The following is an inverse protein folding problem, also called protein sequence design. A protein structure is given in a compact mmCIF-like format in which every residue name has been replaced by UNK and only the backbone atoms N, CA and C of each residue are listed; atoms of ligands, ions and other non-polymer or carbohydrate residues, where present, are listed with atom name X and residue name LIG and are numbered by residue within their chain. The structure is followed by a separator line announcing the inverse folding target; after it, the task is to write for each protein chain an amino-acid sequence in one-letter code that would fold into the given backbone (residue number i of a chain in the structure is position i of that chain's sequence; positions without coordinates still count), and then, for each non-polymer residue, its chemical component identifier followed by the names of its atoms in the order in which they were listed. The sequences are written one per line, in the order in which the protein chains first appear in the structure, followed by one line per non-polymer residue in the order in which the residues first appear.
data_IF_300896367422
#
_entry.id   IF_300896367422
#
_cell.length_a   1.000
_cell.length_b   1.000
_cell.length_c   1.000
_cell.angle_alpha   90.00
_cell.angle_beta   90.00
_cell.angle_gamma   90.00
#
_symmetry.space_group_name_H-M   'P 1'
#
loop_
_entity.id
_entity.type
_entity.pdbx_description
1 polymer ?
#
# COMPACT_ATOMS: atom_id res chain seq x y z
N UNK A 1 -28.22 -44.26 -8.39
CA UNK A 1 -28.64 -45.56 -9.35
C UNK A 1 -28.44 -44.81 -10.45
N UNK A 2 -27.72 -45.05 -11.80
CA UNK A 2 -27.15 -46.52 -12.15
C UNK A 2 -26.34 -45.41 -13.39
N UNK A 3 -25.10 -45.75 -13.43
CA UNK A 3 -24.09 -46.36 -14.26
C UNK A 3 -24.58 -46.56 -15.62
N UNK A 4 -23.70 -45.49 -16.09
CA UNK A 4 -23.30 -45.85 -18.08
C UNK A 4 -22.34 -45.07 -18.46
N UNK A 5 -20.57 -45.35 -18.62
CA UNK A 5 -20.03 -46.45 -19.40
C UNK A 5 -18.78 -46.01 -19.80
N UNK A 6 -17.66 -46.16 -19.50
CA UNK A 6 -16.31 -46.23 -19.76
C UNK A 6 -16.32 -46.24 -21.47
N UNK A 7 -15.64 -45.42 -22.27
CA UNK A 7 -14.60 -45.86 -23.10
C UNK A 7 -13.76 -45.15 -23.26
N UNK A 8 -12.59 -45.81 -23.11
CA UNK A 8 -10.53 -45.20 -22.82
C UNK A 8 -10.86 -44.98 -24.66
N UNK A 9 -10.09 -43.70 -24.82
CA UNK A 9 -9.14 -43.49 -25.97
C UNK A 9 -7.91 -42.76 -25.82
N UNK A 10 -6.84 -43.33 -25.61
CA UNK A 10 -5.63 -43.04 -25.45
C UNK A 10 -4.85 -42.49 -26.29
N UNK A 11 -4.76 -41.43 -26.27
CA UNK A 11 -4.25 -40.62 -27.71
C UNK A 11 -3.34 -39.67 -27.29
N UNK A 12 -1.82 -39.74 -27.16
CA UNK A 12 -0.84 -38.98 -27.37
C UNK A 12 -0.51 -37.59 -26.39
N UNK A 13 0.67 -37.87 -25.21
CA UNK A 13 1.35 -36.89 -24.56
C UNK A 13 1.68 -36.07 -25.76
N UNK A 14 1.63 -35.13 -26.15
CA UNK A 14 1.54 -33.61 -26.71
C UNK A 14 2.57 -32.43 -25.48
N UNK A 15 3.77 -32.86 -25.64
CA UNK A 15 4.69 -31.41 -24.82
C UNK A 15 3.57 -30.46 -24.40
N UNK A 16 2.95 -30.21 -23.44
CA UNK A 16 2.46 -28.55 -22.98
C UNK A 16 3.42 -28.14 -22.82
N UNK A 17 4.64 -27.59 -23.14
CA UNK A 17 5.14 -26.69 -24.23
C UNK A 17 4.90 -25.24 -23.39
N UNK A 18 5.02 -24.92 -22.08
CA UNK A 18 4.63 -24.00 -21.52
C UNK A 18 5.12 -22.64 -22.61
N UNK A 19 4.07 -22.29 -23.38
CA UNK A 19 4.36 -20.67 -24.62
C UNK A 19 4.91 -19.74 -23.65
N UNK A 20 6.04 -19.60 -23.49
CA UNK A 20 6.11 -17.79 -23.27
C UNK A 20 4.97 -17.24 -24.53
N UNK A 21 4.06 -16.44 -23.73
CA UNK A 21 3.49 -15.49 -24.85
C UNK A 21 4.48 -14.47 -25.79
N UNK A 22 4.78 -15.05 -27.05
CA UNK A 22 5.12 -14.55 -27.61
C UNK A 22 4.87 -12.73 -27.59
N UNK A 23 5.80 -11.82 -26.96
CA UNK A 23 5.66 -10.10 -27.11
C UNK A 23 4.64 -9.85 -27.57
N UNK A 24 3.66 -9.20 -27.26
CA UNK A 24 2.52 -8.68 -27.70
C UNK A 24 2.65 -7.73 -28.68
N UNK A 25 2.38 -7.34 -30.17
CA UNK A 25 2.70 -6.08 -30.66
C UNK A 25 2.48 -5.02 -30.11
N UNK A 26 3.58 -4.08 -30.51
CA UNK A 26 3.52 -3.17 -29.74
C UNK A 26 2.12 -2.26 -29.82
N UNK A 27 1.25 -1.31 -29.06
CA UNK A 27 0.36 -0.76 -28.51
C UNK A 27 -0.12 0.25 -30.33
N UNK A 28 -0.85 0.29 -30.89
CA UNK A 28 -1.34 0.86 -31.81
C UNK A 28 -1.45 2.52 -31.66
N UNK A 29 -1.52 3.40 -32.49
CA UNK A 29 -2.13 4.99 -32.21
C UNK A 29 -2.88 5.01 -31.89
N UNK A 30 -4.09 4.16 -32.04
CA UNK A 30 -5.35 4.45 -31.42
C UNK A 30 -5.56 3.83 -29.66
N UNK A 31 -5.20 2.95 -29.81
CA UNK A 31 -4.80 1.97 -28.09
C UNK A 31 -4.48 2.88 -27.42
N UNK A 32 -2.73 3.86 -27.70
CA UNK A 32 -2.42 4.72 -26.90
C UNK A 32 -3.36 6.06 -26.92
N UNK A 33 -3.86 6.23 -28.29
CA UNK A 33 -4.99 7.41 -27.70
C UNK A 33 -6.20 7.08 -26.27
N UNK A 34 -6.32 5.94 -26.45
CA UNK A 34 -7.74 5.59 -25.54
C UNK A 34 -6.91 5.82 -23.93
N UNK A 35 -5.66 4.85 -23.90
CA UNK A 35 -5.41 4.81 -22.72
C UNK A 35 -5.28 5.95 -22.48
N UNK A 36 -4.24 7.44 -22.88
CA UNK A 36 -4.04 8.73 -22.51
C UNK A 36 -5.77 9.05 -22.12
N UNK A 37 -6.97 8.99 -22.76
CA UNK A 37 -7.81 9.39 -22.14
C UNK A 37 -8.27 8.96 -21.00
N UNK A 38 -8.48 7.65 -20.97
CA UNK A 38 -8.43 6.91 -19.69
C UNK A 38 -8.11 7.52 -18.64
N UNK A 39 -6.47 7.84 -18.72
CA UNK A 39 -5.65 8.83 -17.46
C UNK A 39 -5.90 9.83 -17.41
N UNK A 40 -6.82 10.67 -18.31
CA UNK A 40 -6.65 11.61 -18.12
C UNK A 40 -8.58 11.69 -17.20
N UNK A 41 -9.34 10.86 -17.77
CA UNK A 41 -10.61 11.38 -16.91
C UNK A 41 -10.77 10.40 -15.61
N UNK A 42 -9.38 9.28 -15.67
CA UNK A 42 -9.08 9.31 -13.80
C UNK A 42 -8.47 10.69 -12.90
N UNK A 43 -8.33 11.65 -13.51
CA UNK A 43 -7.73 12.72 -13.01
C UNK A 43 -6.44 12.73 -12.73
N UNK A 44 -6.11 11.54 -13.10
CA UNK A 44 -3.88 11.41 -13.13
C UNK A 44 -2.92 12.70 -12.70
N UNK A 45 -4.13 13.95 -13.34
CA UNK A 45 -3.02 15.29 -12.99
C UNK A 45 -3.05 15.61 -11.80
N UNK A 46 -4.55 15.40 -11.15
CA UNK A 46 -4.75 16.08 -10.28
C UNK A 46 -4.21 15.01 -8.75
N UNK A 47 -3.95 13.92 -8.95
CA UNK A 47 -3.06 12.92 -8.35
C UNK A 47 -1.39 13.50 -8.38
N UNK A 48 -0.83 13.57 -9.59
CA UNK A 48 0.39 14.37 -9.60
C UNK A 48 0.56 15.42 -9.26
N UNK A 49 -0.50 16.58 -9.24
CA UNK A 49 -0.70 18.25 -8.68
C UNK A 49 -0.50 17.43 -7.10
N UNK A 50 -1.41 16.62 -6.47
CA UNK A 50 -1.14 16.17 -5.06
C UNK A 50 -0.36 15.85 -4.63
N UNK A 51 0.74 15.30 -5.16
CA UNK A 51 1.77 14.35 -4.76
C UNK A 51 3.12 15.41 -4.98
N UNK A 52 2.93 16.51 -6.02
CA UNK A 52 3.86 17.17 -6.11
C UNK A 52 3.64 18.54 -4.63
N UNK A 53 2.78 19.01 -4.52
CA UNK A 53 2.23 19.67 -3.25
C UNK A 53 2.88 19.16 -1.69
N UNK A 54 2.27 17.60 -1.77
CA UNK A 54 3.02 17.09 -0.55
C UNK A 54 4.72 17.07 -0.43
N UNK A 55 5.20 16.97 -1.56
CA UNK A 55 6.60 16.88 -1.81
C UNK A 55 7.23 18.19 -1.07
N UNK A 56 6.40 19.23 -1.93
CA UNK A 56 6.50 20.63 -1.44
C UNK A 56 6.63 21.00 0.22
N UNK A 57 5.51 20.78 0.99
CA UNK A 57 4.90 20.66 1.77
C UNK A 57 6.54 20.11 3.22
N UNK A 58 6.85 18.88 2.84
CA UNK A 58 7.92 18.04 2.98
C UNK A 58 8.94 18.43 2.70
N UNK A 59 9.28 19.64 2.10
CA UNK A 59 10.46 20.45 1.78
C UNK A 59 10.68 21.44 2.67
N UNK A 60 9.16 22.16 2.50
CA UNK A 60 9.15 23.31 3.60
C UNK A 60 9.35 22.94 5.47
N UNK A 61 8.87 22.04 5.81
CA UNK A 61 9.42 21.50 7.07
C UNK A 61 10.46 20.94 7.32
N UNK A 62 11.46 20.13 6.41
CA UNK A 62 13.21 20.15 6.67
C UNK A 62 13.65 21.52 6.69
N UNK A 63 13.26 22.46 5.75
CA UNK A 63 13.64 23.70 5.54
C UNK A 63 13.15 24.71 7.19
N UNK A 64 12.69 24.62 7.54
CA UNK A 64 11.85 24.71 9.01
C UNK A 64 13.15 24.01 10.07
N UNK A 65 13.20 22.79 10.08
CA UNK A 65 13.91 22.09 10.83
C UNK A 65 15.60 22.55 10.61
N UNK A 66 15.71 23.20 9.56
CA UNK A 66 16.98 24.14 9.51
C UNK A 66 17.24 25.29 9.92
N UNK A 67 16.18 25.89 10.65
CA UNK A 67 16.21 26.99 10.97
C UNK A 67 17.58 27.56 12.26
N UNK A 68 18.13 26.31 12.79
CA UNK A 68 19.28 26.45 13.55
C UNK A 68 20.93 26.76 12.69
N UNK A 69 20.68 26.48 11.41
CA UNK A 69 21.66 26.86 10.97
C UNK A 69 22.42 28.46 10.42
N UNK A 70 23.20 28.71 10.35
CA UNK A 70 23.73 30.19 9.43
C UNK A 70 23.41 30.59 8.13
N UNK A 71 23.08 31.85 8.00
CA UNK A 71 22.10 31.98 6.69
C UNK A 71 23.12 31.46 5.41
N UNK A 72 24.38 31.21 5.01
CA UNK A 72 25.11 30.95 4.52
C UNK A 72 24.64 29.14 4.31
N UNK A 73 24.57 28.39 5.06
CA UNK A 73 24.26 27.09 5.47
C UNK A 73 22.73 26.79 5.00
N UNK A 74 21.95 27.60 5.62
CA UNK A 74 20.74 27.48 5.29
C UNK A 74 20.26 27.52 3.73
N UNK A 75 21.50 28.58 2.92
CA UNK A 75 20.65 29.34 1.53
C UNK A 75 21.44 27.79 0.81
N UNK A 76 22.82 26.75 1.07
CA UNK A 76 23.23 26.15 0.22
C UNK A 76 22.21 24.95 0.22
N UNK A 77 21.60 25.25 1.60
CA UNK A 77 20.51 23.52 1.50
C UNK A 77 19.26 24.01 1.38
N UNK A 78 18.95 25.22 1.13
CA UNK A 78 17.59 25.32 0.21
C UNK A 78 17.75 25.15 -1.51
N UNK A 79 19.13 25.68 -1.93
CA UNK A 79 19.47 25.63 -3.12
C UNK A 79 19.36 24.11 -3.57
N UNK A 80 20.20 22.98 -2.61
CA UNK A 80 20.17 21.84 -2.69
C UNK A 80 18.98 20.94 -2.90
N UNK A 81 17.97 21.48 -1.74
CA UNK A 81 16.63 20.45 -1.80
C UNK A 81 15.87 21.21 -3.22
N UNK A 82 15.92 22.43 -3.71
CA UNK A 82 15.52 23.17 -4.78
C UNK A 82 15.81 22.04 -6.11
N UNK A 83 16.57 21.67 -6.03
CA UNK A 83 17.52 20.64 -7.26
C UNK A 83 16.96 19.34 -7.20
N UNK A 84 16.88 18.52 -5.89
CA UNK A 84 16.64 17.52 -5.60
C UNK A 84 15.16 17.63 -6.01
N UNK A 85 14.06 18.56 -5.67
CA UNK A 85 12.52 18.39 -6.25
C UNK A 85 12.70 18.91 -7.48
N UNK A 86 13.25 19.17 -8.02
CA UNK A 86 13.27 20.01 -9.49
C UNK A 86 13.64 18.39 -10.49
N UNK A 87 14.32 17.40 -9.85
CA UNK A 87 14.82 16.56 -10.25
C UNK A 87 13.53 14.82 -10.24
N UNK A 88 13.17 15.74 -9.13
CA UNK A 88 11.91 14.70 -8.46
C UNK A 88 10.47 14.85 -9.56
N UNK A 89 10.39 16.13 -9.77
CA UNK A 89 9.28 16.39 -11.12
C UNK A 89 9.41 16.20 -11.93
N UNK A 90 11.12 16.08 -12.70
CA UNK A 90 11.31 15.66 -14.14
C UNK A 90 11.09 14.03 -14.33
N UNK A 91 11.54 13.48 -13.36
CA UNK A 91 11.74 11.81 -13.07
C UNK A 91 10.21 11.55 -13.16
N UNK A 92 9.02 12.38 -12.88
CA UNK A 92 7.75 12.17 -12.08
C UNK A 92 7.05 12.44 -13.85
N UNK A 93 7.43 13.04 -14.27
CA UNK A 93 6.74 13.85 -15.83
C UNK A 93 7.41 12.54 -16.68
N UNK A 94 8.77 12.29 -16.02
CA UNK A 94 8.96 10.87 -17.82
C UNK A 94 8.60 9.85 -17.39
N UNK A 95 8.02 9.58 -16.06
CA UNK A 95 7.17 8.42 -15.92
C UNK A 95 6.09 8.38 -16.38
N UNK A 96 5.20 9.86 -16.71
CA UNK A 96 3.81 9.98 -17.00
C UNK A 96 3.69 9.69 -18.52
N UNK A 97 4.66 9.94 -18.94
CA UNK A 97 5.35 9.54 -20.67
C UNK A 97 4.81 8.32 -21.07
N UNK A 98 5.31 7.30 -20.30
CA UNK A 98 4.79 5.96 -20.03
C UNK A 98 3.95 5.05 -19.94
N UNK A 99 3.25 5.93 -19.08
CA UNK A 99 1.73 5.49 -18.57
C UNK A 99 1.00 5.23 -19.67
N UNK A 100 0.79 5.75 -20.68
CA UNK A 100 -0.17 5.37 -22.04
C UNK A 100 0.10 3.59 -22.39
N UNK A 101 1.39 4.30 -22.62
CA UNK A 101 2.30 2.60 -22.97
C UNK A 101 1.74 1.65 -21.94
N UNK A 102 2.07 1.68 -21.25
CA UNK A 102 1.73 0.49 -19.56
C UNK A 102 0.37 0.00 -19.48
N UNK A 103 -0.83 1.45 -19.97
CA UNK A 103 -2.04 0.68 -19.82
C UNK A 103 -2.29 0.38 -21.20
N UNK A 104 -2.06 0.60 -22.10
CA UNK A 104 -2.19 -0.18 -23.73
C UNK A 104 -1.90 -1.81 -23.77
N UNK A 105 -0.81 -1.59 -23.13
CA UNK A 105 -0.27 -3.18 -23.06
C UNK A 105 -0.71 -3.89 -22.12
N UNK A 106 -1.69 -3.51 -20.80
CA UNK A 106 -1.95 -4.35 -19.61
C UNK A 106 -3.53 -4.73 -20.35
N UNK A 107 -4.22 -3.58 -20.27
CA UNK A 107 -5.55 -3.42 -20.85
C UNK A 107 -6.09 -3.65 -22.29
N UNK A 108 -7.06 -4.60 -22.73
CA UNK A 108 -7.58 -4.79 -24.04
C UNK A 108 -8.13 -3.40 -24.39
N UNK A 109 -8.76 -3.29 -25.61
CA UNK A 109 -9.42 -2.02 -25.94
C UNK A 109 -10.75 -1.95 -25.76
N UNK A 110 -11.41 -3.10 -25.36
CA UNK A 110 -13.21 -3.16 -24.83
C UNK A 110 -12.87 -2.54 -23.33
N UNK A 111 -11.73 -2.93 -22.40
CA UNK A 111 -11.26 -2.65 -20.75
C UNK A 111 -11.51 -1.39 -21.03
N UNK A 112 -10.62 -1.04 -21.95
CA UNK A 112 -10.31 0.76 -22.12
C UNK A 112 -11.03 1.18 -22.38
N UNK A 113 -12.32 1.21 -23.21
CA UNK A 113 -13.38 2.07 -23.36
C UNK A 113 -14.25 1.76 -22.59
N UNK A 114 -14.62 0.69 -21.67
CA UNK A 114 -15.63 0.31 -20.61
C UNK A 114 -14.91 1.24 -19.13
N UNK A 115 -13.98 1.63 -19.28
CA UNK A 115 -13.26 2.12 -18.31
C UNK A 115 -13.33 3.84 -18.36
N UNK A 116 -13.25 4.41 -19.79
CA UNK A 116 -13.31 5.84 -20.19
C UNK A 116 -14.82 5.94 -20.07
N UNK A 117 -15.63 4.86 -20.48
CA UNK A 117 -16.97 4.97 -20.06
C UNK A 117 -17.62 5.60 -18.95
N UNK A 118 -17.02 4.71 -18.16
CA UNK A 118 -17.43 4.82 -16.48
C UNK A 118 -16.66 6.19 -16.28
N UNK A 119 -15.25 6.41 -15.81
CA UNK A 119 -15.12 7.57 -15.66
C UNK A 119 -15.20 9.39 -16.02
N UNK A 120 -16.08 9.08 -16.85
CA UNK A 120 -16.37 10.22 -17.84
C UNK A 120 -17.92 10.48 -17.53
N UNK A 121 -18.56 9.04 -16.60
CA UNK A 121 -19.98 9.13 -16.32
C UNK A 121 -20.04 10.02 -15.03
N UNK A 122 -21.30 10.83 -14.89
CA UNK A 122 -21.95 11.10 -13.84
C UNK A 122 -21.47 10.52 -12.39
N UNK A 123 -21.79 9.03 -12.72
CA UNK A 123 -21.66 8.57 -11.37
C UNK A 123 -20.50 8.15 -11.12
N UNK A 124 -19.92 7.78 -12.36
CA UNK A 124 -18.02 7.45 -12.08
C UNK A 124 -17.21 8.22 -11.50
N UNK A 125 -17.22 9.61 -12.31
CA UNK A 125 -16.78 10.58 -11.18
C UNK A 125 -17.29 11.13 -9.91
N UNK A 126 -18.45 11.05 -9.93
CA UNK A 126 -19.42 11.06 -8.26
C UNK A 126 -18.45 10.01 -7.50
N UNK A 127 -18.18 8.63 -7.92
CA UNK A 127 -17.52 7.69 -7.01
C UNK A 127 -16.25 8.08 -6.74
N UNK A 128 -15.70 8.74 -7.54
CA UNK A 128 -14.03 8.79 -7.52
C UNK A 128 -13.71 10.06 -6.85
N UNK A 129 -14.61 10.95 -6.44
CA UNK A 129 -14.65 11.79 -5.22
C UNK A 129 -15.15 11.03 -3.99
N UNK A 130 -16.08 10.26 -4.01
CA UNK A 130 -16.60 9.81 -2.95
C UNK A 130 -15.87 8.77 -1.95
N UNK A 131 -14.97 8.13 -3.08
CA UNK A 131 -14.03 7.07 -2.51
C UNK A 131 -12.27 8.46 -1.72
N UNK A 132 -12.07 9.30 -2.33
CA UNK A 132 -11.36 9.97 -2.01
C UNK A 132 -11.88 10.44 -0.16
N UNK A 133 -13.17 11.14 -0.62
CA UNK A 133 -13.90 11.23 0.80
C UNK A 133 -13.72 10.01 1.76
N UNK A 134 -14.46 8.78 1.57
CA UNK A 134 -14.50 8.52 2.60
C UNK A 134 -12.91 7.54 2.58
N UNK A 135 -12.08 7.64 2.46
CA UNK A 135 -10.52 7.43 2.79
C UNK A 135 -10.27 8.96 3.61
N UNK A 136 -10.40 9.90 3.67
CA UNK A 136 -10.53 10.81 4.37
C UNK A 136 -10.90 10.66 5.52
N UNK A 137 -12.76 10.37 5.68
CA UNK A 137 -13.57 9.98 7.19
C UNK A 137 -12.83 8.51 7.88
N UNK A 138 -11.94 7.73 6.91
CA UNK A 138 -11.68 6.26 7.29
C UNK A 138 -10.61 6.78 8.11
N UNK A 139 -9.72 7.57 7.92
CA UNK A 139 -8.41 7.53 9.00
C UNK A 139 -8.38 8.01 10.27
N UNK A 140 -9.67 8.98 10.75
CA UNK A 140 -9.45 9.06 12.01
C UNK A 140 -10.25 8.01 12.94
N UNK A 141 -11.06 7.42 12.26
CA UNK A 141 -11.89 6.06 12.73
C UNK A 141 -11.09 5.04 13.16
N UNK A 142 -9.82 4.56 12.28
CA UNK A 142 -9.00 3.82 12.29
C UNK A 142 -7.91 4.28 13.37
N UNK A 143 -7.37 5.50 13.73
CA UNK A 143 -6.74 6.56 14.80
C UNK A 143 -7.75 5.71 16.46
N UNK A 144 -9.02 6.02 16.26
CA UNK A 144 -9.81 5.73 17.11
C UNK A 144 -9.69 4.39 17.77
N UNK A 145 -9.72 3.83 16.72
CA UNK A 145 -9.83 2.21 16.69
C UNK A 145 -8.33 1.84 17.81
N UNK A 146 -7.18 2.08 16.76
CA UNK A 146 -5.75 2.05 17.37
C UNK A 146 -5.93 2.78 19.02
N UNK A 147 -6.06 4.32 19.27
CA UNK A 147 -6.36 4.49 20.91
C UNK A 147 -7.13 3.35 21.94
N UNK A 148 -8.39 3.40 20.88
CA UNK A 148 -9.18 2.07 22.00
C UNK A 148 -8.55 0.35 22.19
N UNK A 149 -7.35 0.33 21.29
CA UNK A 149 -6.63 -1.04 21.89
C UNK A 149 -5.52 -1.02 22.67
N UNK A 150 -5.28 0.41 22.75
CA UNK A 150 -3.65 0.37 23.46
C UNK A 150 -3.91 -0.01 25.17
N UNK A 151 -5.40 0.43 25.64
CA UNK A 151 -5.62 -0.16 27.08
C UNK A 151 -5.63 -1.57 27.12
N UNK A 152 -6.51 -2.03 26.09
CA UNK A 152 -6.65 -3.42 26.08
C UNK A 152 -5.30 -4.37 26.30
N UNK A 153 -4.46 -3.77 25.31
CA UNK A 153 -2.81 -4.36 25.08
C UNK A 153 -2.35 -4.31 26.62
N UNK A 154 -2.52 -3.15 27.11
CA UNK A 154 -1.96 -2.94 28.54
C UNK A 154 -2.09 -3.68 29.73
N UNK A 155 -3.77 -4.12 29.33
CA UNK A 155 -4.46 -4.84 30.73
C UNK A 155 -3.99 -6.39 30.49
N UNK A 156 -3.99 -6.70 28.83
CA UNK A 156 -3.64 -8.30 28.90
C UNK A 156 -2.04 -8.40 29.47
N UNK A 157 -1.03 -7.74 29.21
CA UNK A 157 -0.02 -7.98 29.84
C UNK A 157 0.47 -7.91 31.49
N UNK A 158 -0.66 -6.33 31.84
CA UNK A 158 -0.71 -6.42 32.73
C UNK A 158 -1.15 -7.71 33.87
N UNK A 159 -2.67 -8.58 33.48
CA UNK A 159 -3.02 -9.76 33.51
C UNK A 159 -1.57 -11.03 33.66
N UNK A 160 -1.11 -11.14 32.67
CA UNK A 160 0.14 -12.14 31.92
C UNK A 160 0.71 -11.96 33.36
N UNK A 161 1.80 -10.93 33.74
CA UNK A 161 2.66 -10.72 34.59
C UNK A 161 1.84 -10.82 36.22
N UNK A 162 0.79 -10.77 36.44
CA UNK A 162 -0.44 -10.79 37.78
C UNK A 162 0.23 -12.11 37.79
N UNK A 163 -0.64 -13.21 36.94
CA UNK A 163 -0.26 -15.02 36.87
C UNK A 163 0.82 -15.52 36.94
N UNK A 164 2.11 -14.84 36.04
CA UNK A 164 3.15 -15.29 36.34
C UNK A 164 3.86 -15.02 37.85
N UNK A 165 3.72 -14.01 38.20
CA UNK A 165 3.99 -13.73 39.67
C UNK A 165 3.48 -14.54 40.42
N UNK A 166 2.14 -14.90 40.43
CA UNK A 166 1.62 -16.26 41.45
C UNK A 166 1.93 -16.86 41.50
N UNK A 167 2.00 -17.69 40.10
CA UNK A 167 2.81 -19.41 39.66
C UNK A 167 4.63 -19.01 40.35
N UNK A 168 5.58 -17.94 40.75
CA UNK A 168 6.76 -17.60 40.85
C UNK A 168 6.51 -17.92 42.74
N UNK A 169 5.38 -17.19 43.43
CA UNK A 169 5.43 -17.53 44.80
C UNK A 169 4.45 -18.36 44.84
N UNK A 170 4.07 -19.47 44.25
CA UNK A 170 3.37 -20.88 44.33
C UNK A 170 4.34 -21.58 44.68
N UNK A 171 5.81 -21.47 43.29
CA UNK A 171 6.39 -22.24 43.55
C UNK A 171 7.79 -22.28 44.65
N UNK A 172 7.68 -20.72 44.98
CA UNK A 172 8.35 -20.33 46.54
C UNK A 172 7.87 -21.08 47.50
N UNK A 173 6.30 -21.00 47.96
CA UNK A 173 6.24 -21.46 48.92
C UNK A 173 6.13 -23.19 48.78
N UNK A 174 6.49 -23.52 47.75
CA UNK A 174 5.90 -24.74 47.95
C UNK A 174 7.09 -25.85 48.14
N UNK A 175 8.62 -24.63 47.78
CA UNK A 175 9.80 -25.30 47.85
C UNK A 175 10.45 -24.91 49.51
N UNK A 176 9.85 -24.13 50.08
CA UNK A 176 9.96 -23.72 51.76
C UNK A 176 9.92 -25.13 52.32
N UNK A 177 8.34 -25.10 52.28
CA UNK A 177 7.70 -26.29 52.74
C UNK A 177 8.08 -27.40 52.33
N UNK A 178 8.98 -27.81 51.40
CA UNK A 178 9.94 -28.90 51.36
C UNK A 178 11.17 -29.42 51.85
N UNK A 179 11.03 -28.01 53.21
CA UNK A 179 12.94 -28.49 53.08
C UNK A 179 12.40 -29.01 55.05
N UNK A 180 13.16 -29.94 54.94
CA UNK A 180 13.24 -30.93 56.33
C UNK A 180 13.15 -30.18 57.74
N UNK A 181 12.41 -30.30 58.77
CA UNK A 181 12.90 -29.93 59.93
C UNK A 181 14.55 -30.59 61.14
N UNK A 182 14.71 -30.00 60.97
CA UNK A 182 16.16 -30.12 61.33
C UNK A 182 16.34 -30.63 62.74
N UNK A 183 16.58 -32.40 63.17
CA UNK A 183 16.55 -32.90 64.26
C UNK A 183 17.20 -32.13 65.17
N UNK A 184 16.48 -31.85 66.68
CA UNK A 184 17.29 -31.07 67.51
C UNK A 184 17.95 -31.73 68.14
N UNK A 185 19.00 -31.73 68.53
CA UNK A 185 20.23 -32.43 69.20
C UNK A 185 19.44 -31.90 70.55
#
# INVERSE_FOLDING_TARGET
MKKILFLLAFAVAAGARAQTPAPAPAPDAAKLALAREVIAAMQADKLIDRMTGQMKQMATQMAGASANLSPEKRARAEALQGKIMALSVDMTKSLLTKMDTIYADVFTDAELKAMKAFYTSPEGASAQLKQAEIAKRLMPAVQEMQRGLMPKIQQIIADAQAEEAKADAAAAAAAAAAKPAEPAK
#
